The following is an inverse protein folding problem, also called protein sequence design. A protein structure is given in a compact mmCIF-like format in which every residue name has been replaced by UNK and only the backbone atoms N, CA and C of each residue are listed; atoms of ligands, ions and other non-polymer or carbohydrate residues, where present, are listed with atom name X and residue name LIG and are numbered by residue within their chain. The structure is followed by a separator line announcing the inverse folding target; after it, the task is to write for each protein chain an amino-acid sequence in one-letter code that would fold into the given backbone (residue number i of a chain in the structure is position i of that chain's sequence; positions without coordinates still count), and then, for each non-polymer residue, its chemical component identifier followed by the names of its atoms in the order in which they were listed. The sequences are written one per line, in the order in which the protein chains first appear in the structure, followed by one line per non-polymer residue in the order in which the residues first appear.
data_IF_298221342644
#
_entry.id   IF_298221342644
#
_cell.length_a   1.000
_cell.length_b   1.000
_cell.length_c   1.000
_cell.angle_alpha   90.00
_cell.angle_beta   90.00
_cell.angle_gamma   90.00
#
_symmetry.space_group_name_H-M   'P 1'
#
loop_
_entity.id
_entity.type
_entity.pdbx_description
1 polymer ?
#
# COMPACT_ATOMS: atom_id res chain seq x y z
N UNK A 1 -5.76 -18.73 -14.67
CA UNK A 1 -6.34 -17.95 -14.35
C UNK A 1 -7.11 -17.10 -15.47
N UNK A 2 -8.22 -16.51 -15.06
CA UNK A 2 -8.78 -15.30 -16.19
C UNK A 2 -7.84 -14.48 -15.95
N UNK A 3 -7.78 -13.47 -17.06
CA UNK A 3 -6.74 -12.50 -16.87
C UNK A 3 -7.62 -11.26 -16.33
N UNK A 4 -9.01 -11.47 -17.00
CA UNK A 4 -10.13 -10.47 -16.22
C UNK A 4 -10.23 -10.42 -15.05
N UNK A 5 -10.18 -11.33 -14.23
CA UNK A 5 -10.60 -11.82 -12.91
C UNK A 5 -9.65 -11.18 -12.18
N UNK A 6 -8.43 -11.09 -12.48
CA UNK A 6 -7.28 -10.94 -11.65
C UNK A 6 -7.08 -9.29 -12.05
N UNK A 7 -7.41 -8.77 -12.80
CA UNK A 7 -7.09 -7.15 -13.36
C UNK A 7 -8.61 -6.53 -12.36
N UNK A 8 -9.60 -7.55 -12.11
CA UNK A 8 -10.93 -7.10 -11.99
C UNK A 8 -10.33 -6.84 -10.27
N UNK A 9 -10.24 -7.65 -9.59
CA UNK A 9 -9.33 -7.70 -7.99
C UNK A 9 -9.07 -7.02 -7.82
N UNK A 10 -7.61 -6.57 -8.76
CA UNK A 10 -6.58 -5.49 -8.57
C UNK A 10 -7.15 -4.26 -9.02
N UNK A 11 -7.92 -4.20 -9.78
CA UNK A 11 -8.35 -2.95 -9.66
C UNK A 11 -9.35 -2.42 -8.37
N UNK A 12 -10.20 -3.78 -7.94
CA UNK A 12 -10.83 -3.11 -7.05
C UNK A 12 -10.10 -2.28 -5.66
N UNK A 13 -8.80 -3.60 -5.56
CA UNK A 13 -8.21 -3.14 -4.28
C UNK A 13 -7.39 -1.77 -4.24
N UNK A 14 -6.83 -1.55 -5.97
CA UNK A 14 -6.10 -0.33 -5.68
C UNK A 14 -7.30 1.06 -5.91
N UNK A 15 -8.18 0.87 -5.96
CA UNK A 15 -9.43 2.04 -5.82
C UNK A 15 -9.51 2.59 -4.61
N UNK A 16 -9.62 1.06 -3.44
CA UNK A 16 -10.17 1.09 -2.15
C UNK A 16 -8.84 1.41 -1.10
N UNK A 17 -7.52 1.17 -1.83
CA UNK A 17 -6.60 2.28 -1.21
C UNK A 17 -6.36 3.31 -0.88
N UNK A 18 -6.44 3.38 -2.40
CA UNK A 18 -6.12 5.17 -2.84
C UNK A 18 -7.40 6.18 -2.09
N UNK A 19 -8.72 5.30 -1.95
CA UNK A 19 -9.58 6.10 -1.37
C UNK A 19 -9.24 6.28 0.23
N UNK A 20 -8.52 5.04 0.76
CA UNK A 20 -8.36 5.01 2.33
C UNK A 20 -6.87 6.05 2.30
N UNK A 21 -6.18 5.99 1.63
CA UNK A 21 -5.12 7.16 2.03
C UNK A 21 -5.02 8.32 1.72
N UNK A 22 -6.13 8.83 0.96
CA UNK A 22 -5.88 10.07 -0.31
C UNK A 22 -4.90 10.06 -0.90
N UNK A 23 -5.18 9.09 -1.73
CA UNK A 23 -3.81 8.93 -2.81
C UNK A 23 -4.33 8.85 -4.01
N UNK A 24 -3.35 8.48 -5.17
CA UNK A 24 -3.79 8.59 -6.50
C UNK A 24 -3.41 7.31 -6.90
N UNK A 25 -4.16 6.55 -7.75
CA UNK A 25 -3.78 4.84 -8.81
C UNK A 25 -2.75 5.56 -9.95
N UNK A 26 -1.44 4.92 -9.73
CA UNK A 26 -0.45 5.36 -10.70
C UNK A 26 -1.05 4.83 -12.08
N UNK A 27 -0.60 5.73 -13.09
CA UNK A 27 -1.00 5.43 -14.55
C UNK A 27 -0.58 4.19 -14.96
N UNK A 28 -1.20 3.73 -15.86
CA UNK A 28 -0.63 1.89 -16.65
C UNK A 28 0.83 2.38 -16.79
N UNK A 29 0.79 1.11 -15.98
CA UNK A 29 2.62 0.93 -15.44
C UNK A 29 3.20 0.15 -17.10
N UNK A 30 2.42 -0.22 -17.70
CA UNK A 30 3.32 -0.41 -18.56
C UNK A 30 3.57 0.85 -19.71
N UNK A 31 2.68 1.73 -19.50
CA UNK A 31 2.58 3.36 -20.24
C UNK A 31 4.03 4.56 -19.89
N UNK A 32 5.02 3.96 -18.53
CA UNK A 32 5.09 5.20 -18.07
C UNK A 32 6.03 4.69 -17.03
N UNK A 33 7.44 4.70 -17.59
CA UNK A 33 8.75 4.19 -16.82
C UNK A 33 8.80 4.66 -15.57
N UNK A 34 8.14 6.17 -15.04
CA UNK A 34 8.68 6.53 -13.77
C UNK A 34 7.73 6.65 -12.65
N UNK A 35 6.19 6.04 -13.67
CA UNK A 35 4.87 5.84 -12.20
C UNK A 35 4.94 4.44 -12.05
N UNK A 36 5.66 3.91 -11.09
CA UNK A 36 5.44 2.39 -10.46
C UNK A 36 5.01 2.30 -9.90
N UNK A 37 4.89 0.75 -8.95
CA UNK A 37 4.00 0.65 -7.80
C UNK A 37 2.50 1.18 -8.13
N UNK A 38 1.65 1.26 -7.24
CA UNK A 38 0.38 0.68 -7.57
C UNK A 38 -0.67 2.05 -7.30
N UNK A 39 -0.74 2.58 -5.62
CA UNK A 39 -1.25 3.86 -5.28
C UNK A 39 0.19 4.44 -4.56
N UNK A 40 -0.21 5.87 -4.82
CA UNK A 40 1.03 6.76 -4.56
C UNK A 40 0.35 8.30 -3.55
N UNK A 41 0.48 8.42 -2.93
CA UNK A 41 0.73 9.61 -2.46
C UNK A 41 1.90 10.54 -1.84
N UNK A 42 1.52 12.07 -1.25
CA UNK A 42 3.06 13.21 -1.88
C UNK A 42 4.02 12.02 -1.45
N UNK A 43 4.13 11.46 0.07
CA UNK A 43 5.02 10.93 0.72
C UNK A 43 5.77 9.38 0.13
N UNK A 44 4.29 8.55 0.16
CA UNK A 44 4.58 6.91 -0.07
C UNK A 44 3.92 6.35 -1.53
N UNK A 45 4.58 5.41 -1.39
CA UNK A 45 4.60 4.50 -2.85
C UNK A 45 3.91 3.37 -1.76
N UNK A 46 2.21 2.84 -2.63
CA UNK A 46 2.36 1.63 -2.05
C UNK A 46 1.74 0.62 -2.92
N UNK A 47 2.33 -1.11 -2.94
CA UNK A 47 2.33 -1.81 -3.70
C UNK A 47 1.38 -2.50 -3.46
N UNK A 48 0.18 -3.13 -4.02
CA UNK A 48 -1.22 -3.73 -3.87
C UNK A 48 -0.96 -5.04 -3.93
N UNK A 49 -1.06 -6.27 -3.77
CA UNK A 49 -1.62 -7.85 -3.82
C UNK A 49 -2.72 -8.15 -3.19
N UNK A 50 -3.26 -8.94 -4.14
CA UNK A 50 -4.82 -9.59 -3.77
C UNK A 50 -4.98 -10.60 -4.42
N UNK A 51 -5.49 -11.85 -3.33
CA UNK A 51 -5.98 -12.61 -3.82
C UNK A 51 -7.08 -12.99 -4.68
N UNK A 52 -7.10 -13.78 -6.04
CA UNK A 52 -8.65 -13.76 -7.05
C UNK A 52 -9.69 -14.65 -6.11
N UNK A 53 -9.02 -14.87 -5.13
CA UNK A 53 -10.47 -16.37 -4.63
C UNK A 53 -10.20 -16.09 -2.78
N UNK A 54 -10.97 -16.16 -1.96
CA UNK A 54 -10.93 -15.90 -0.60
C UNK A 54 -9.76 -16.82 0.02
N UNK A 55 -9.14 -16.83 0.65
CA UNK A 55 -8.02 -17.37 0.94
C UNK A 55 -7.19 -16.96 2.80
N UNK A 56 -7.18 -18.62 3.11
CA UNK A 56 -6.59 -18.40 4.69
C UNK A 56 -5.10 -18.08 4.92
N UNK A 57 -4.40 -17.50 3.23
CA UNK A 57 -3.38 -17.23 3.88
C UNK A 57 -2.88 -16.15 2.25
N UNK A 58 -1.73 -15.62 2.50
CA UNK A 58 -1.07 -15.62 1.20
C UNK A 58 0.63 -15.14 1.60
N UNK A 59 1.44 -15.44 0.74
CA UNK A 59 2.71 -15.64 0.25
C UNK A 59 2.97 -14.12 0.13
N UNK A 60 3.90 -13.40 1.61
CA UNK A 60 4.77 -12.39 0.62
C UNK A 60 6.22 -12.49 0.84
N UNK A 61 6.25 -12.71 -1.29
CA UNK A 61 7.50 -12.39 -1.71
C UNK A 61 8.56 -11.41 -1.21
N UNK A 62 9.87 -11.58 -0.80
CA UNK A 62 11.32 -10.24 -0.74
C UNK A 62 10.94 -9.63 -1.73
N UNK A 63 11.01 -9.80 -2.69
CA UNK A 63 11.61 -9.20 -3.69
C UNK A 63 9.96 -7.82 -3.98
N UNK A 64 9.02 -8.78 -3.86
CA UNK A 64 7.85 -7.63 -3.85
C UNK A 64 8.43 -6.23 -2.48
N UNK A 65 8.72 -6.34 -1.79
CA UNK A 65 9.04 -5.11 -1.13
C UNK A 65 10.53 -4.34 -1.44
N UNK A 66 11.61 -5.25 -2.02
CA UNK A 66 12.78 -4.21 -2.09
C UNK A 66 12.51 -3.96 -3.25
N UNK A 67 11.56 -4.29 -4.03
CA UNK A 67 11.37 -3.79 -5.24
C UNK A 67 10.77 -2.43 -5.22
N UNK A 68 9.68 -2.65 -4.04
CA UNK A 68 8.52 -1.75 -4.09
C UNK A 68 9.89 -0.29 -3.02
N UNK A 69 10.30 -0.81 -2.57
CA UNK A 69 11.37 0.37 -2.02
C UNK A 69 12.19 0.74 -2.48
N UNK A 70 12.27 0.58 -3.85
CA UNK A 70 13.19 1.00 -5.12
C UNK A 70 12.42 1.93 -5.57
N UNK A 71 11.20 1.64 -6.07
CA UNK A 71 10.82 2.26 -7.02
C UNK A 71 10.25 3.68 -5.94
N UNK A 72 9.93 3.36 -4.97
CA UNK A 72 9.42 4.49 -4.56
C UNK A 72 10.86 5.68 -3.95
N UNK A 73 12.13 5.59 -3.85
CA UNK A 73 13.21 5.76 -3.93
C UNK A 73 13.36 6.57 -5.28
N UNK A 74 13.03 5.80 -6.15
CA UNK A 74 12.94 6.19 -7.68
C UNK A 74 12.56 7.43 -8.00
N UNK A 75 10.71 7.43 -7.58
CA UNK A 75 10.08 8.83 -7.56
C UNK A 75 10.09 9.44 -6.39
N UNK A 76 11.29 9.34 -5.34
CA UNK A 76 11.43 10.88 -4.29
C UNK A 76 10.29 10.38 -3.47
N UNK A 77 9.74 9.31 -3.16
CA UNK A 77 8.74 9.34 -1.97
C UNK A 77 9.58 8.74 -0.77
N UNK A 78 9.32 8.95 0.25
CA UNK A 78 10.22 8.94 1.87
C UNK A 78 9.88 7.26 2.00
N UNK A 79 8.38 6.86 2.02
CA UNK A 79 7.61 6.05 2.63
C UNK A 79 7.62 4.96 1.42
N UNK A 80 7.60 3.51 1.96
CA UNK A 80 6.76 2.31 1.06
C UNK A 80 6.01 1.31 2.01
N UNK A 81 4.87 1.22 1.47
CA UNK A 81 4.28 0.08 2.10
C UNK A 81 3.71 -0.90 1.08
N UNK A 82 3.21 -2.17 1.59
CA UNK A 82 3.00 -3.20 0.87
C UNK A 82 1.44 -3.83 1.21
N UNK A 83 0.32 -3.68 0.65
CA UNK A 83 -1.02 -3.65 0.66
C UNK A 83 -1.30 -4.78 0.46
N UNK A 84 -2.13 -5.95 1.04
CA UNK A 84 -2.63 -6.88 0.82
C UNK A 84 -4.24 -7.02 1.65
N UNK A 85 -4.71 -8.34 0.85
CA UNK A 85 -6.16 -8.54 1.41
C UNK A 85 -6.07 -10.30 1.12
N UNK A 86 -6.87 -10.89 1.96
CA UNK A 86 -7.29 -12.17 1.56
C UNK A 86 -7.95 -12.59 0.46
N UNK A 87 -8.72 -11.67 -0.65
CA UNK A 87 -9.58 -11.85 -1.60
C UNK A 87 -10.86 -12.32 -0.91
N UNK A 88 -11.07 -11.96 -0.38
CA UNK A 88 -12.96 -11.79 0.46
C UNK A 88 -13.51 -10.47 0.06
N UNK A 89 -14.40 -10.58 -1.14
CA UNK A 89 -15.08 -9.29 -1.77
C UNK A 89 -16.15 -8.75 -1.02
N UNK A 90 -16.93 -9.94 0.26
CA UNK A 90 -17.80 -8.90 0.88
C UNK A 90 -16.96 -8.61 2.39
N UNK A 91 -16.10 -8.84 2.37
CA UNK A 91 -15.18 -7.74 3.97
C UNK A 91 -13.89 -7.62 3.28
N UNK A 92 -13.71 -6.92 2.08
CA UNK A 92 -12.05 -6.30 1.87
C UNK A 92 -11.49 -5.98 3.13
N UNK A 93 -10.76 -6.14 3.59
CA UNK A 93 -9.74 -5.66 4.65
C UNK A 93 -8.44 -5.48 3.84
N UNK A 94 -7.90 -4.59 4.14
CA UNK A 94 -6.47 -4.68 3.54
C UNK A 94 -6.12 -4.33 4.92
N UNK A 95 -4.36 -4.79 4.71
CA UNK A 95 -3.45 -5.01 5.54
C UNK A 95 -2.38 -4.18 5.08
N UNK A 96 -1.69 -3.14 5.63
CA UNK A 96 -0.25 -2.58 5.19
C UNK A 96 1.02 -3.45 5.76
N UNK A 97 2.05 -3.72 5.45
CA UNK A 97 3.42 -3.56 5.65
C UNK A 97 4.21 -3.12 5.63
N UNK A 98 4.62 -2.39 6.89
CA UNK A 98 5.72 -1.30 6.70
C UNK A 98 7.08 -2.06 7.65
N UNK A 99 7.91 -1.41 6.99
CA UNK A 99 9.11 -1.97 7.92
C UNK A 99 9.23 -1.33 9.22
N UNK A 100 10.19 -1.91 10.00
CA UNK A 100 10.60 -1.63 10.97
C UNK A 100 10.66 -0.23 11.47
N UNK A 101 11.61 0.53 11.03
CA UNK A 101 12.10 2.09 10.99
C UNK A 101 10.43 2.86 11.02
N UNK A 102 9.72 2.73 9.73
CA UNK A 102 8.36 3.20 9.54
C UNK A 102 7.44 3.48 10.95
N UNK A 103 7.35 1.91 11.37
CA UNK A 103 6.66 1.85 12.75
C UNK A 103 7.11 2.17 13.86
N UNK A 104 8.26 2.51 14.45
CA UNK A 104 9.04 3.22 15.15
C UNK A 104 8.94 4.79 15.00
N UNK A 105 8.46 5.28 13.49
CA UNK A 105 8.40 6.76 13.31
C UNK A 105 6.70 6.50 13.83
N UNK A 106 5.56 5.58 13.25
CA UNK A 106 4.43 6.00 14.31
C UNK A 106 4.20 6.22 15.34
N UNK A 107 5.30 5.32 16.05
CA UNK A 107 5.36 5.63 17.50
C UNK A 107 5.81 6.78 18.09
N UNK A 108 6.50 7.23 17.56
CA UNK A 108 7.11 8.63 17.87
C UNK A 108 5.90 9.69 17.98
N UNK A 109 5.08 9.64 16.28
CA UNK A 109 4.29 10.66 16.12
C UNK A 109 2.92 10.46 17.31
N UNK A 110 2.78 9.20 17.54
CA UNK A 110 1.93 9.22 18.29
C UNK A 110 2.50 9.58 19.54
N UNK A 111 3.57 9.25 20.06
CA UNK A 111 4.19 9.91 21.64
C UNK A 111 3.84 11.79 21.63
N UNK A 112 4.23 11.91 20.52
CA UNK A 112 4.15 13.35 19.98
C UNK A 112 3.15 14.20 20.35
N UNK A 113 2.21 13.34 19.50
CA UNK A 113 0.54 14.00 19.44
C UNK A 113 0.09 13.99 21.32
N UNK A 114 0.76 12.94 22.00
CA UNK A 114 -0.35 12.37 23.18
C UNK A 114 0.40 13.84 24.06
N UNK A 115 1.53 14.35 23.48
CA UNK A 115 2.24 15.25 24.23
C UNK A 115 1.78 16.97 24.55
N UNK A 116 0.92 16.55 22.75
CA UNK A 116 0.43 18.36 22.72
C UNK A 116 -0.32 19.16 23.45
N UNK A 117 -0.31 20.17 24.57
CA UNK A 117 -0.97 20.52 24.84
C UNK A 117 -2.45 21.13 24.72
N UNK A 118 -2.44 21.71 23.06
CA UNK A 118 -3.73 21.92 22.91
C UNK A 118 -4.37 20.70 22.97
N UNK A 119 -4.13 19.15 22.52
CA UNK A 119 -4.71 18.29 22.90
C UNK A 119 -5.79 17.79 24.03
N UNK A 120 -4.54 18.07 25.26
CA UNK A 120 -4.81 18.09 26.63
C UNK A 120 -5.24 19.22 27.47
N UNK A 121 -5.62 20.19 26.30
CA UNK A 121 -6.41 20.93 27.01
C UNK A 121 -7.65 21.26 26.95
#
# INVERSE_FOLDING_TARGET
MNKKATRYFSNKQEKSVAKAVGGKKTANSGATPFLKGDVYTEHWLLECKTKTKPSESITIHREWLEKNEEEAFSMQKEHSALVFNFGDIHYPKNYYIINEDEFKRFLLLEKEGMNDPEENG
#
